data_IF_181748865698
#
_entry.id   IF_181748865698
#
_cell.length_a   1.000
_cell.length_b   1.000
_cell.length_c   1.000
_cell.angle_alpha   90.00
_cell.angle_beta   90.00
_cell.angle_gamma   90.00
#
_symmetry.space_group_name_H-M   'P 1'
#
loop_
_entity.id
_entity.type
_entity.pdbx_description
1 polymer ?
#
# COMPACT_ATOMS: atom_id res chain seq x y z
N UNK A 1 1.70 7.33 16.98
CA UNK A 1 1.89 6.97 14.97
C UNK A 1 3.13 6.39 14.98
N UNK A 2 2.52 5.28 14.09
CA UNK A 2 3.63 4.18 13.52
C UNK A 2 3.39 4.49 12.02
N UNK A 3 4.34 3.88 11.58
CA UNK A 3 4.40 3.08 9.80
C UNK A 3 3.84 1.60 9.64
N UNK A 4 3.56 1.17 8.87
CA UNK A 4 3.28 -0.09 8.71
C UNK A 4 4.54 -1.09 8.36
N UNK A 5 5.42 -0.35 8.02
CA UNK A 5 6.98 -0.83 7.99
C UNK A 5 7.50 -1.62 9.48
N UNK A 6 7.36 -0.71 10.49
CA UNK A 6 7.90 -0.42 11.54
C UNK A 6 7.31 -1.93 12.16
N UNK A 7 6.12 -1.69 12.07
CA UNK A 7 5.01 -2.89 12.64
C UNK A 7 5.92 -4.28 11.82
N UNK A 8 5.83 -4.20 10.52
CA UNK A 8 5.67 -5.30 9.85
C UNK A 8 7.41 -6.17 9.60
N UNK A 9 8.31 -5.08 9.80
CA UNK A 9 9.73 -5.42 10.26
C UNK A 9 10.32 -5.91 11.68
N UNK A 10 9.30 -5.76 12.84
CA UNK A 10 9.18 -6.19 14.43
C UNK A 10 10.21 -4.86 14.95
N UNK A 11 10.20 -3.67 14.00
CA UNK A 11 10.61 -2.66 14.87
C UNK A 11 9.67 -1.89 16.18
N UNK A 12 8.40 -2.50 15.85
CA UNK A 12 7.27 -1.75 16.82
C UNK A 12 6.54 -2.36 16.72
N UNK A 13 5.76 -2.81 17.93
CA UNK A 13 4.85 -3.93 18.72
C UNK A 13 3.72 -3.58 19.03
N UNK A 14 2.55 -4.00 18.80
CA UNK A 14 1.04 -3.20 19.52
C UNK A 14 0.52 -4.64 19.84
N UNK A 15 0.11 -4.53 21.48
CA UNK A 15 -0.72 -6.22 21.58
C UNK A 15 -1.90 -5.59 22.43
N UNK A 16 -2.59 -6.04 22.75
CA UNK A 16 -4.13 -5.59 23.42
C UNK A 16 -4.44 -4.17 23.17
N UNK A 17 -4.62 -3.19 21.84
CA UNK A 17 -4.92 -2.13 21.83
C UNK A 17 -5.52 -2.25 20.77
N UNK A 18 -5.94 -0.92 20.66
CA UNK A 18 -7.20 -0.39 19.80
C UNK A 18 -6.44 0.39 18.81
N UNK A 19 -6.27 -0.18 17.36
CA UNK A 19 -5.33 0.12 16.39
C UNK A 19 -6.05 0.53 15.39
N UNK A 20 -5.74 2.21 15.00
CA UNK A 20 -6.61 2.59 13.65
C UNK A 20 -5.46 2.42 12.66
N UNK A 21 -6.12 1.54 11.44
CA UNK A 21 -4.78 1.25 10.41
C UNK A 21 -5.29 2.54 9.03
N UNK A 22 -4.67 3.40 8.59
CA UNK A 22 -5.10 4.15 7.17
C UNK A 22 -4.26 3.68 6.50
N UNK A 23 -5.24 3.46 5.53
CA UNK A 23 -4.74 2.80 4.28
C UNK A 23 -5.52 1.39 4.19
N UNK A 24 -6.10 0.53 3.20
CA UNK A 24 -6.72 -0.26 3.32
C UNK A 24 -6.89 -1.23 1.58
N UNK A 25 -5.45 -0.87 1.35
CA UNK A 25 -4.43 -2.00 0.48
C UNK A 25 -4.33 -3.50 0.76
N UNK A 26 -3.63 -3.89 -0.24
CA UNK A 26 -3.01 -5.48 0.31
C UNK A 26 -2.20 -5.43 1.84
N UNK A 27 -0.99 -4.09 1.16
CA UNK A 27 -0.45 -4.05 2.80
C UNK A 27 -0.83 -3.56 4.21
N UNK A 28 -1.93 -2.95 3.81
CA UNK A 28 -2.82 -2.85 5.04
C UNK A 28 -3.48 -3.50 5.53
N UNK A 29 -4.59 -4.76 4.79
CA UNK A 29 -5.36 -6.24 5.48
C UNK A 29 -4.39 -6.95 5.94
N UNK A 30 -2.78 -6.80 5.53
CA UNK A 30 -1.52 -7.92 5.48
C UNK A 30 -1.47 -7.27 7.30
N UNK A 31 -0.89 -5.75 7.01
CA UNK A 31 -0.92 -5.61 8.68
C UNK A 31 -1.94 -5.78 9.89
N UNK A 32 -3.29 -5.65 9.31
CA UNK A 32 -4.45 -5.57 9.98
C UNK A 32 -4.30 -7.06 10.76
N UNK A 33 -4.92 -8.01 9.80
CA UNK A 33 -4.24 -9.27 10.12
C UNK A 33 -3.63 -9.90 11.12
N UNK A 34 -1.84 -9.27 10.90
CA UNK A 34 -0.88 -9.27 11.79
C UNK A 34 -1.29 -8.64 12.80
N UNK A 35 -1.75 -7.55 13.21
CA UNK A 35 -1.73 -7.60 14.51
C UNK A 35 -3.31 -7.70 15.11
N UNK A 36 -4.22 -8.11 14.54
CA UNK A 36 -5.47 -8.94 14.85
C UNK A 36 -5.18 -10.37 15.68
N UNK A 37 -3.82 -10.82 15.17
CA UNK A 37 -3.37 -11.84 16.15
C UNK A 37 -2.59 -11.77 17.43
N UNK A 38 -1.85 -10.64 17.11
CA UNK A 38 -1.05 -10.17 18.38
C UNK A 38 -2.06 -9.81 19.46
N UNK A 39 -3.66 -9.73 19.16
CA UNK A 39 -4.61 -10.04 19.94
C UNK A 39 -5.20 -8.39 20.58
N UNK A 40 -4.83 -7.36 19.16
CA UNK A 40 -5.44 -6.19 18.97
C UNK A 40 -6.60 -6.14 18.45
N UNK A 41 -7.25 -4.74 18.58
CA UNK A 41 -9.30 -4.33 17.76
C UNK A 41 -8.53 -3.91 17.06
N UNK A 42 -8.44 -4.16 15.83
CA UNK A 42 -8.15 -3.56 14.61
C UNK A 42 -9.48 -2.39 14.03
N UNK A 43 -9.61 -1.31 13.69
CA UNK A 43 -10.29 -1.05 12.49
C UNK A 43 -9.41 -0.09 11.55
N UNK A 44 -9.52 -0.28 10.01
CA UNK A 44 -9.10 0.22 9.11
C UNK A 44 -10.23 1.10 8.23
N UNK A 45 -9.09 2.33 7.49
CA UNK A 45 -10.14 3.56 7.02
C UNK A 45 -9.55 3.84 5.57
N UNK A 46 -10.33 4.04 4.44
CA UNK A 46 -9.31 4.23 3.48
C UNK A 46 -10.39 5.57 2.74
N UNK A 47 -9.80 6.05 1.93
CA UNK A 47 -10.80 7.38 1.24
C UNK A 47 -11.67 6.70 -0.03
N UNK A 48 -10.85 5.56 -0.43
CA UNK A 48 -11.51 4.06 -1.59
C UNK A 48 -12.60 3.94 -0.99
N UNK A 49 -13.74 4.02 -1.65
CA UNK A 49 -15.59 2.54 -1.24
C UNK A 49 -15.04 1.65 -1.53
N UNK A 50 -13.98 1.01 -2.03
CA UNK A 50 -13.49 -0.50 -1.92
C UNK A 50 -12.14 -0.93 -1.28
N UNK A 51 -12.03 -2.01 -0.51
CA UNK A 51 -11.00 -2.41 -0.02
C UNK A 51 -9.65 -3.04 -1.42
N UNK A 52 -8.94 -2.46 -1.43
CA UNK A 52 -7.50 -3.38 -2.16
C UNK A 52 -8.17 -3.35 -3.87
N UNK A 53 -8.85 -2.25 -4.72
CA UNK A 53 -9.45 -2.39 -5.86
C UNK A 53 -8.66 -3.32 -6.64
N UNK A 54 -7.23 -2.90 -6.46
CA UNK A 54 -6.56 -2.99 -7.64
C UNK A 54 -6.10 -4.05 -7.75
N UNK A 55 -6.14 -4.71 -6.18
CA UNK A 55 -5.73 -6.04 -6.19
C UNK A 55 -6.29 -7.34 -6.85
N UNK A 56 -5.74 -9.04 -6.30
CA UNK A 56 -6.21 -9.99 -6.84
C UNK A 56 -7.53 -10.19 -5.84
N UNK A 57 -8.74 -9.99 -6.74
CA UNK A 57 -10.25 -10.55 -5.64
C UNK A 57 -10.48 -11.36 -4.86
N UNK A 58 -9.70 -12.52 -4.85
CA UNK A 58 -9.67 -13.99 -4.04
C UNK A 58 -9.05 -13.91 -2.93
N UNK A 59 -7.78 -13.12 -3.28
CA UNK A 59 -6.67 -12.81 -2.40
C UNK A 59 -7.36 -11.92 -1.40
N UNK A 60 -7.75 -10.49 -1.59
CA UNK A 60 -8.39 -9.44 -0.79
C UNK A 60 -9.70 -10.39 0.04
N UNK A 61 -10.78 -11.23 -0.64
CA UNK A 61 -11.89 -11.98 0.38
C UNK A 61 -11.41 -12.42 0.85
N UNK A 62 -10.26 -13.53 0.65
CA UNK A 62 -9.47 -14.76 1.62
C UNK A 62 -9.37 -13.76 3.18
N UNK A 63 -8.45 -12.63 3.09
CA UNK A 63 -8.16 -11.75 4.22
C UNK A 63 -9.25 -11.21 4.91
N UNK A 64 -10.17 -10.47 4.18
CA UNK A 64 -11.19 -10.04 4.71
C UNK A 64 -12.21 -10.66 5.17
N UNK A 65 -12.02 -12.07 5.00
CA UNK A 65 -13.20 -13.39 5.22
C UNK A 65 -12.29 -13.39 6.74
N UNK A 66 -10.91 -13.80 7.03
CA UNK A 66 -10.25 -13.43 8.26
C UNK A 66 -10.62 -12.65 9.06
N UNK A 67 -10.05 -11.48 8.74
CA UNK A 67 -10.27 -10.44 9.48
C UNK A 67 -11.65 -10.07 9.95
N UNK A 68 -13.24 -10.42 9.50
CA UNK A 68 -14.47 -10.32 10.38
C UNK A 68 -14.40 -11.32 11.08
N UNK A 69 -13.51 -12.59 11.24
CA UNK A 69 -12.90 -13.53 12.50
C UNK A 69 -12.74 -12.65 13.86
N UNK A 70 -11.73 -11.95 13.03
CA UNK A 70 -11.62 -11.02 14.21
C UNK A 70 -12.47 -9.78 14.90
N UNK A 71 -13.44 -9.44 14.19
CA UNK A 71 -14.12 -8.76 14.46
C UNK A 71 -13.76 -7.22 13.34
N UNK A 72 -12.73 -7.34 12.81
CA UNK A 72 -11.65 -5.87 12.53
C UNK A 72 -13.35 -5.33 11.78
N UNK A 73 -13.01 -3.90 11.56
CA UNK A 73 -14.02 -2.77 11.59
C UNK A 73 -13.30 -1.74 9.71
N UNK A 74 -14.41 -1.60 9.21
CA UNK A 74 -14.01 -1.14 7.65
C UNK A 74 -14.85 0.14 7.80
N UNK A 75 -13.87 0.81 7.65
CA UNK A 75 -14.38 2.87 7.49
C UNK A 75 -13.71 2.90 5.68
N UNK A 76 -14.40 2.75 4.83
CA UNK A 76 -14.61 3.14 3.02
C UNK A 76 -14.97 4.49 3.23
N UNK A 77 -14.37 5.32 2.09
CA UNK A 77 -14.95 6.31 1.73
C UNK A 77 -14.82 7.49 2.77
N UNK A 78 -13.87 7.38 3.91
CA UNK A 78 -13.29 8.11 5.04
C UNK A 78 -11.88 8.59 4.46
N UNK A 79 -11.53 9.92 4.82
CA UNK A 79 -10.48 10.40 5.00
C UNK A 79 -10.17 10.97 6.22
N UNK A 80 -8.70 10.65 6.25
CA UNK A 80 -7.76 11.00 7.61
C UNK A 80 -8.00 12.71 7.72
N UNK A 81 -8.01 13.69 8.84
CA UNK A 81 -8.50 14.65 8.81
C UNK A 81 -7.43 15.13 9.80
N UNK A 82 -7.21 14.23 11.29
CA UNK A 82 -6.52 14.64 12.13
C UNK A 82 -6.00 13.48 12.62
N UNK A 83 -4.99 13.20 13.37
CA UNK A 83 -4.39 12.47 14.58
C UNK A 83 -4.62 13.29 15.79
N UNK A 84 -5.16 12.56 17.00
CA UNK A 84 -5.30 13.19 18.12
C UNK A 84 -4.48 12.60 18.88
N UNK A 85 -4.22 12.71 20.45
CA UNK A 85 -3.64 12.19 20.99
C UNK A 85 -4.78 10.81 21.77
N UNK A 86 -5.41 10.69 21.64
CA UNK A 86 -6.75 9.52 21.88
C UNK A 86 -7.61 9.14 21.20
N UNK A 87 -7.34 9.31 19.36
CA UNK A 87 -7.70 8.90 18.19
C UNK A 87 -7.39 9.56 16.87
N UNK A 88 -8.37 9.61 16.11
CA UNK A 88 -8.27 10.07 15.02
C UNK A 88 -9.86 11.29 14.65
N UNK A 89 -9.44 12.07 13.72
CA UNK A 89 -10.72 12.67 13.02
C UNK A 89 -10.87 11.96 11.56
N UNK A 90 -11.77 11.26 11.16
CA UNK A 90 -11.90 11.16 9.90
C UNK A 90 -12.84 11.64 9.17
N UNK A 91 -12.83 12.72 7.68
CA UNK A 91 -14.18 12.97 7.22
C UNK A 91 -14.49 11.54 6.56
N UNK A 92 -15.83 11.51 6.54
CA UNK A 92 -16.81 10.60 5.48
C UNK A 92 -16.72 11.39 4.32
N UNK A 93 -16.87 11.09 3.32
CA UNK A 93 -16.60 11.81 1.73
C UNK A 93 -17.79 12.04 1.08
N UNK A 94 -19.00 11.22 1.61
CA UNK A 94 -20.16 11.48 1.30
C UNK A 94 -21.00 12.14 1.51
N UNK A 95 -20.85 12.64 2.86
CA UNK A 95 -21.50 14.32 3.02
C UNK A 95 -20.63 15.08 3.76
N UNK A 96 -19.40 14.68 3.77
CA UNK A 96 -18.10 15.80 4.66
C UNK A 96 -18.50 15.61 5.84
N UNK A 97 -19.14 14.87 6.43
CA UNK A 97 -18.98 15.03 8.31
C UNK A 97 -18.06 14.55 8.35
N UNK A 98 -17.45 15.10 9.93
CA UNK A 98 -16.01 14.51 10.22
C UNK A 98 -16.82 13.57 11.83
N UNK A 99 -15.93 12.66 11.92
CA UNK A 99 -16.59 11.12 12.95
C UNK A 99 -14.96 11.17 13.43
N UNK A 100 -14.79 11.04 14.71
CA UNK A 100 -14.26 10.78 15.54
C UNK A 100 -14.39 9.31 16.06
N UNK A 101 -12.62 8.27 15.96
CA UNK A 101 -12.22 7.12 16.49
C UNK A 101 -11.39 7.11 17.06
N UNK A 102 -11.91 6.68 18.75
CA UNK A 102 -10.96 6.36 19.34
C UNK A 102 -9.59 5.60 19.22
N UNK A 103 -8.48 6.01 19.20
CA UNK A 103 -7.86 4.71 19.16
C UNK A 103 -6.21 5.01 20.15
N UNK A 104 -5.51 3.73 20.57
CA UNK A 104 -4.72 3.76 21.36
C UNK A 104 -3.70 3.96 20.10
N UNK A 105 -3.25 3.49 18.65
CA UNK A 105 -2.01 3.72 18.25
C UNK A 105 -3.09 3.84 16.79
N UNK A 106 -2.52 4.46 15.86
CA UNK A 106 -2.72 4.97 14.45
C UNK A 106 -1.47 4.36 13.96
N UNK A 107 -1.71 3.60 12.67
CA UNK A 107 -0.54 2.81 11.48
C UNK A 107 -0.90 3.38 10.28
N UNK A 108 -0.06 4.35 9.65
CA UNK A 108 0.14 4.73 8.13
C UNK A 108 0.37 3.23 7.31
N UNK A 109 -0.55 3.32 6.01
CA UNK A 109 -0.47 2.42 5.06
C UNK A 109 -0.32 3.03 3.52
N UNK A 110 -0.04 4.22 3.22
CA UNK A 110 -0.56 4.99 2.39
C UNK A 110 0.26 5.05 1.21
N UNK A 111 0.46 3.56 1.13
CA UNK A 111 1.64 3.56 -0.28
C UNK A 111 2.72 4.04 -0.07
N UNK A 112 3.44 3.59 -1.16
CA UNK A 112 4.75 4.39 -1.48
C UNK A 112 5.04 5.77 -2.52
N UNK A 113 5.88 6.05 -3.12
CA UNK A 113 6.06 7.34 -3.43
C UNK A 113 6.99 7.09 -4.58
N UNK A 114 7.47 6.86 -5.40
CA UNK A 114 8.70 6.88 -6.01
C UNK A 114 9.52 7.83 -5.84
N UNK A 115 10.81 7.19 -5.82
CA UNK A 115 12.14 8.17 -5.71
C UNK A 115 13.17 7.65 -6.79
N UNK A 116 13.19 8.70 -6.99
CA UNK A 116 14.81 8.19 -8.24
C UNK A 116 15.83 9.44 -8.05
N UNK A 117 15.96 10.19 -7.03
CA UNK A 117 16.74 11.39 -6.87
C UNK A 117 18.13 10.83 -7.20
N UNK A 118 18.42 9.66 -6.87
CA UNK A 118 19.74 8.85 -7.01
C UNK A 118 20.13 9.52 -8.54
N UNK A 119 19.42 9.44 -9.50
CA UNK A 119 19.16 9.51 -10.95
C UNK A 119 19.58 11.02 -11.40
N UNK A 120 19.20 11.64 -11.03
CA UNK A 120 19.84 13.29 -10.62
C UNK A 120 21.10 13.38 -10.28
N UNK A 121 21.62 12.91 -9.36
CA UNK A 121 22.78 12.93 -8.51
C UNK A 121 24.40 12.91 -9.43
N UNK A 122 23.66 11.22 -10.15
CA UNK A 122 24.46 10.42 -10.75
C UNK A 122 24.79 11.21 -12.58
N UNK A 123 23.68 11.66 -12.96
CA UNK A 123 23.84 13.00 -14.34
C UNK A 123 24.50 13.82 -13.63
N UNK A 124 24.54 14.51 -12.74
CA UNK A 124 25.31 15.75 -12.42
C UNK A 124 26.56 15.03 -12.59
N UNK A 125 27.16 13.99 -12.01
CA UNK A 125 28.42 13.57 -11.93
C UNK A 125 28.34 12.96 -13.81
N UNK A 126 28.05 12.81 -14.16
CA UNK A 126 28.44 12.81 -16.17
C UNK A 126 28.04 10.84 -15.98
N UNK A 127 27.54 10.65 -15.34
CA UNK A 127 26.79 9.12 -15.09
C UNK A 127 25.52 8.85 -15.97
N UNK A 128 25.62 8.15 -17.00
CA UNK A 128 24.18 7.88 -17.33
C UNK A 128 23.79 6.49 -16.51
N UNK A 129 22.73 7.11 -16.00
CA UNK A 129 21.63 6.48 -14.94
C UNK A 129 19.82 6.47 -15.56
N UNK A 130 19.22 5.46 -15.51
CA UNK A 130 18.01 4.73 -15.82
C UNK A 130 17.14 4.71 -14.78
N UNK A 131 16.04 5.43 -13.82
CA UNK A 131 15.20 5.12 -12.92
C UNK A 131 14.35 3.85 -14.02
N UNK A 132 14.58 3.00 -13.05
CA UNK A 132 13.02 1.38 -13.72
C UNK A 132 12.06 1.20 -12.19
N UNK A 133 11.35 0.23 -12.55
CA UNK A 133 10.26 -0.20 -11.85
C UNK A 133 9.85 0.24 -10.49
N UNK A 134 9.73 0.38 -9.22
CA UNK A 134 9.34 1.22 -8.53
C UNK A 134 9.92 2.71 -8.22
N UNK A 135 11.09 2.91 -8.81
CA UNK A 135 11.43 4.17 -8.35
C UNK A 135 11.10 4.69 -9.44
N UNK A 136 10.35 4.78 -10.88
CA UNK A 136 9.17 5.48 -11.27
C UNK A 136 7.72 5.68 -11.13
N UNK A 137 7.44 4.45 -10.77
CA UNK A 137 6.15 4.50 -10.80
C UNK A 137 5.47 3.26 -9.51
N UNK A 138 4.88 3.62 -8.48
CA UNK A 138 4.87 2.33 -7.37
C UNK A 138 3.74 1.43 -8.56
N UNK A 139 4.14 -0.18 -8.36
CA UNK A 139 3.44 -1.17 -8.83
C UNK A 139 4.14 -2.68 -8.12
N UNK A 140 3.71 -3.58 -8.91
CA UNK A 140 3.64 -4.79 -8.82
C UNK A 140 5.07 -5.30 -9.52
N UNK A 141 5.42 -6.86 -8.84
CA UNK A 141 6.85 -7.13 -9.45
C UNK A 141 6.65 -7.46 -10.96
N UNK A 142 5.36 -7.48 -11.58
CA UNK A 142 5.43 -7.79 -13.02
C UNK A 142 5.39 -6.37 -13.86
N UNK A 143 5.36 -5.77 -13.57
CA UNK A 143 5.13 -3.96 -14.42
C UNK A 143 6.88 -4.07 -13.89
N UNK A 144 7.53 -4.07 -12.41
CA UNK A 144 9.05 -3.73 -12.44
C UNK A 144 10.30 -4.45 -13.39
N UNK A 145 9.93 -5.87 -12.92
CA UNK A 145 10.53 -6.67 -14.14
C UNK A 145 10.45 -6.37 -15.70
N UNK A 146 9.25 -6.24 -16.06
CA UNK A 146 8.98 -5.47 -17.31
C UNK A 146 9.97 -4.30 -17.92
N UNK A 147 9.73 -3.13 -16.83
CA UNK A 147 10.28 -2.31 -17.44
C UNK A 147 12.12 -2.01 -17.02
N UNK A 148 12.62 -2.82 -16.01
CA UNK A 148 13.89 -3.66 -16.08
C UNK A 148 14.28 -4.65 -17.69
N UNK A 149 13.41 -5.09 -18.27
CA UNK A 149 13.95 -5.79 -19.32
C UNK A 149 13.79 -4.77 -20.75
N UNK A 150 12.84 -3.77 -21.24
CA UNK A 150 12.54 -3.42 -21.53
C UNK A 150 13.79 -2.14 -22.27
N UNK A 151 14.08 -1.51 -20.34
CA UNK A 151 15.54 -0.77 -20.13
C UNK A 151 16.72 -1.82 -21.07
N UNK A 152 17.20 -3.07 -20.64
CA UNK A 152 17.73 -3.45 -20.89
C UNK A 152 18.05 -3.67 -22.42
N UNK A 153 16.92 -3.54 -23.00
CA UNK A 153 16.84 -4.25 -24.62
C UNK A 153 16.91 -2.90 -24.96
N UNK A 154 17.11 -1.99 -24.71
CA UNK A 154 16.94 -0.35 -25.32
C UNK A 154 18.75 -0.34 -25.74
N UNK A 155 19.20 -0.71 -24.32
CA UNK A 155 20.83 -0.20 -24.37
C UNK A 155 21.89 -1.10 -25.06
N UNK A 156 21.38 -2.68 -24.77
CA UNK A 156 22.02 -3.42 -26.16
C UNK A 156 21.55 -3.70 -27.37
N UNK A 157 20.75 -2.69 -27.68
CA UNK A 157 19.80 -2.59 -29.14
C UNK A 157 19.57 -4.42 -30.01
N UNK A 158 19.20 -5.13 -28.76
CA UNK A 158 18.99 -6.46 -29.21
C UNK A 158 17.21 -6.16 -29.50
N UNK A 159 16.70 -7.06 -31.29
CA UNK A 159 16.34 -6.85 -31.57
C UNK A 159 15.48 -8.62 -31.00
N UNK A 160 15.30 -8.52 -29.91
CA UNK A 160 14.45 -9.88 -29.21
C UNK A 160 13.07 -9.68 -29.60
N UNK A 161 12.21 -10.15 -30.43
CA UNK A 161 10.62 -10.55 -30.43
C UNK A 161 10.35 -10.92 -29.26
N UNK A 162 9.67 -9.95 -28.81
CA UNK A 162 8.87 -10.56 -27.05
C UNK A 162 7.95 -11.28 -27.71
N UNK A 163 7.91 -12.40 -26.99
CA UNK A 163 7.30 -13.51 -27.08
C UNK A 163 5.97 -12.95 -26.75
N UNK A 164 4.82 -13.88 -27.88
CA UNK A 164 3.14 -13.22 -27.40
C UNK A 164 2.59 -13.66 -26.36
N UNK A 165 3.41 -14.65 -25.38
CA UNK A 165 2.42 -15.12 -24.47
C UNK A 165 2.94 -13.64 -23.42
N UNK A 166 3.63 -13.01 -23.74
CA UNK A 166 3.98 -11.73 -22.55
C UNK A 166 2.95 -10.46 -22.87
N UNK A 167 2.11 -10.30 -23.72
CA UNK A 167 1.25 -9.52 -24.09
C UNK A 167 0.16 -9.66 -23.16
N UNK A 168 0.01 -8.20 -22.17
CA UNK A 168 -0.77 -8.97 -21.76
C UNK A 168 -2.72 -9.00 -22.66
N UNK A 169 -3.44 -9.34 -21.87
CA UNK A 169 -4.41 -8.98 -23.07
C UNK A 169 -5.30 -7.76 -22.65
N UNK A 170 -5.29 -6.87 -23.81
CA UNK A 170 -5.90 -5.83 -24.01
C UNK A 170 -7.12 -5.67 -23.34
N UNK A 171 -7.40 -4.42 -22.30
CA UNK A 171 -8.58 -4.69 -21.46
C UNK A 171 -10.10 -4.70 -21.91
N UNK A 172 -10.70 -5.59 -21.66
CA UNK A 172 -11.95 -5.75 -22.36
C UNK A 172 -13.28 -5.11 -20.88
#
# INVERSE_FOLDING_TARGET
TLFRSDILSGKAGLKNKKVMIIGAGVTGLETAEYLCHEGNTVVLADMLDKVAPNANHTNVADVCGRLKEYNAQFMMAYALKEIKKDGVVLERLNDKINVEVAADAVVLSLGFRPDNHLVEELKEKGIHAQAIGNAVKDGTIAPASRSGFEAARKLFKTSVKTPSFITAPEEM
#
